data_IF_779679698334
#
_entry.id   IF_779679698334
#
_cell.length_a   1.000
_cell.length_b   1.000
_cell.length_c   1.000
_cell.angle_alpha   90.00
_cell.angle_beta   90.00
_cell.angle_gamma   90.00
#
_symmetry.space_group_name_H-M   'P 1'
#
loop_
_entity.id
_entity.type
_entity.pdbx_description
1 polymer ?
#
# COMPACT_ATOMS: atom_id res chain seq x y z
N UNK A 1 6.20 -12.54 33.57
CA UNK A 1 5.39 -11.70 34.02
C UNK A 1 5.19 -11.85 31.75
N UNK A 2 3.57 -11.49 31.65
CA UNK A 2 3.25 -11.77 30.28
C UNK A 2 3.59 -10.22 29.75
N UNK A 3 4.34 -9.98 28.61
CA UNK A 3 4.94 -9.12 27.79
C UNK A 3 3.91 -8.45 26.88
N UNK A 4 2.41 -8.23 27.40
CA UNK A 4 1.65 -7.85 26.10
C UNK A 4 2.37 -6.26 25.84
N UNK A 5 1.81 -6.02 25.07
CA UNK A 5 2.24 -4.47 23.92
C UNK A 5 0.51 -3.38 24.76
N UNK A 6 1.95 -2.08 24.54
CA UNK A 6 1.20 -1.30 25.41
C UNK A 6 0.00 -0.38 24.54
N UNK A 7 -0.98 -0.10 24.84
CA UNK A 7 -2.07 0.47 24.37
C UNK A 7 -1.57 1.22 23.39
N UNK A 8 -1.65 1.24 21.45
CA UNK A 8 -1.48 2.35 20.68
C UNK A 8 -2.41 3.55 21.15
N UNK A 9 -3.31 3.92 21.78
CA UNK A 9 -4.51 4.74 22.30
C UNK A 9 -3.50 5.75 23.18
N UNK A 10 -3.36 4.88 24.21
CA UNK A 10 -3.11 5.31 25.87
C UNK A 10 -2.05 5.49 26.27
N UNK A 11 -0.90 5.03 25.76
CA UNK A 11 0.47 4.40 25.86
C UNK A 11 0.63 3.75 27.30
N UNK A 12 -0.89 2.51 27.90
CA UNK A 12 -1.05 1.87 29.11
C UNK A 12 -0.34 0.69 28.77
N UNK A 13 0.71 0.00 29.42
CA UNK A 13 1.33 -1.11 29.69
C UNK A 13 0.17 -2.15 30.12
N UNK A 14 -0.70 -1.62 30.70
CA UNK A 14 -1.79 -2.74 31.18
C UNK A 14 -2.90 -3.52 30.34
N UNK A 15 -2.62 -3.52 29.66
CA UNK A 15 -3.51 -4.67 28.21
C UNK A 15 -3.31 -6.22 29.05
N UNK A 16 -5.00 -6.47 28.49
CA UNK A 16 -5.06 -8.21 28.74
C UNK A 16 -5.68 -8.63 27.74
N UNK A 17 -5.44 -9.79 27.05
CA UNK A 17 -5.68 -10.65 26.42
C UNK A 17 -7.33 -11.11 26.85
N UNK A 18 -8.32 -10.81 25.87
CA UNK A 18 -9.77 -11.34 25.82
C UNK A 18 -10.14 -12.11 24.48
N UNK A 19 -9.44 -13.25 24.61
CA UNK A 19 -9.83 -14.34 23.37
C UNK A 19 -8.71 -14.15 22.23
N UNK A 20 -9.13 -13.52 21.20
CA UNK A 20 -8.16 -12.93 20.09
C UNK A 20 -7.55 -11.76 20.19
N UNK A 21 -8.11 -11.02 20.70
CA UNK A 21 -8.60 -9.13 21.22
C UNK A 21 -7.22 -8.95 22.30
N UNK A 22 -7.03 -8.19 22.42
CA UNK A 22 -6.17 -7.26 23.48
C UNK A 22 -7.03 -5.91 23.97
N UNK A 23 -7.50 -5.89 24.98
CA UNK A 23 -7.85 -4.48 25.63
C UNK A 23 -7.39 -3.95 26.24
N UNK A 24 -7.67 -2.49 26.42
CA UNK A 24 -7.11 -2.00 27.92
C UNK A 24 -8.04 -1.54 28.49
N UNK A 25 -7.75 -2.21 30.09
CA UNK A 25 -9.04 -1.34 31.11
C UNK A 25 -8.92 0.00 31.08
N UNK A 26 -8.05 1.05 30.37
CA UNK A 26 -7.79 2.36 31.11
C UNK A 26 -8.92 2.93 29.84
N UNK A 27 -8.77 2.81 28.72
CA UNK A 27 -9.56 3.32 27.93
C UNK A 27 -10.61 2.47 27.02
N UNK A 28 -10.59 1.61 27.36
CA UNK A 28 -11.81 0.40 26.85
C UNK A 28 -11.27 0.41 25.09
N UNK A 29 -10.04 0.45 24.76
CA UNK A 29 -9.98 0.05 22.94
C UNK A 29 -9.76 -1.43 23.40
N UNK A 30 -10.07 -1.69 22.03
CA UNK A 30 -9.87 -3.04 21.72
C UNK A 30 -9.25 -3.33 20.31
N UNK A 31 -8.09 -3.86 20.42
CA UNK A 31 -7.28 -4.06 19.17
C UNK A 31 -6.65 -5.66 19.30
N UNK A 32 -6.53 -5.86 18.18
CA UNK A 32 -5.81 -7.31 17.56
C UNK A 32 -4.46 -7.67 17.44
N UNK A 33 -3.36 -8.31 18.31
CA UNK A 33 -2.05 -7.84 17.63
C UNK A 33 -1.63 -8.19 16.24
N UNK A 34 -2.54 -9.20 15.82
CA UNK A 34 -2.62 -9.89 14.57
C UNK A 34 -2.86 -8.71 13.67
N UNK A 35 -3.97 -7.51 13.79
CA UNK A 35 -4.03 -6.81 12.96
C UNK A 35 -3.20 -5.95 12.19
N UNK A 36 -2.23 -5.80 13.66
CA UNK A 36 -1.13 -4.72 13.63
C UNK A 36 -0.24 -5.31 12.17
N UNK A 37 0.25 -6.10 12.27
CA UNK A 37 1.04 -6.82 11.18
C UNK A 37 0.53 -6.61 9.73
N UNK A 38 -0.86 -6.64 9.71
CA UNK A 38 -1.92 -7.12 8.22
C UNK A 38 -1.98 -5.78 7.30
N UNK A 39 -1.78 -4.48 8.06
CA UNK A 39 -1.62 -3.08 7.37
C UNK A 39 -0.48 -2.76 6.60
N UNK A 40 0.47 -3.67 6.51
CA UNK A 40 2.10 -3.11 6.32
C UNK A 40 2.59 -4.25 4.93
N UNK A 41 2.08 -4.96 4.44
CA UNK A 41 2.39 -6.28 3.51
C UNK A 41 2.20 -5.57 2.11
N UNK A 42 1.01 -4.45 1.83
CA UNK A 42 0.99 -4.36 0.35
C UNK A 42 1.67 -2.54 -0.03
N UNK A 43 2.60 -2.38 0.44
CA UNK A 43 3.44 -0.92 0.21
C UNK A 43 3.68 -0.99 -1.24
N UNK A 44 3.44 -1.19 -1.93
CA UNK A 44 3.87 -0.59 -3.03
C UNK A 44 4.80 0.50 -3.07
N UNK A 45 6.01 0.21 -4.02
CA UNK A 45 7.03 1.81 -3.86
C UNK A 45 7.22 1.78 -5.07
N UNK A 46 7.71 3.11 -5.21
CA UNK A 46 7.68 3.45 -7.20
C UNK A 46 9.52 3.31 -7.09
N UNK A 47 10.00 3.73 -8.21
CA UNK A 47 11.23 3.57 -8.71
C UNK A 47 11.86 4.61 -7.37
N UNK A 48 11.57 5.83 -6.74
CA UNK A 48 12.48 6.48 -6.01
C UNK A 48 11.80 6.35 -4.76
N UNK A 49 11.20 4.95 -4.38
CA UNK A 49 11.04 4.85 -2.73
C UNK A 49 9.87 5.19 -2.31
N UNK A 50 8.95 5.92 -2.85
CA UNK A 50 7.68 6.97 -2.53
C UNK A 50 6.52 5.41 -2.42
N UNK A 51 6.17 5.46 -1.32
CA UNK A 51 4.43 4.69 -1.07
C UNK A 51 3.53 5.12 -2.00
N UNK A 52 2.89 4.27 -2.81
CA UNK A 52 1.84 4.48 -3.59
C UNK A 52 0.96 3.64 -3.03
N UNK A 53 -0.48 4.35 -3.15
CA UNK A 53 -1.72 3.88 -3.02
C UNK A 53 -2.38 4.06 -3.72
N UNK A 54 -3.63 3.19 -3.36
CA UNK A 54 -5.27 2.97 -4.28
C UNK A 54 -5.69 4.35 -4.87
N UNK A 55 -5.92 4.97 -6.19
CA UNK A 55 -6.45 6.43 -6.29
C UNK A 55 -5.18 7.39 -6.74
N UNK A 56 -4.16 7.00 -6.28
CA UNK A 56 -2.97 7.93 -6.68
C UNK A 56 -2.30 8.32 -8.11
N UNK A 57 -1.68 9.53 -8.48
CA UNK A 57 -1.30 9.69 -9.72
C UNK A 57 0.16 9.41 -9.92
N UNK A 58 0.92 9.16 -10.75
CA UNK A 58 2.06 8.20 -11.43
C UNK A 58 2.35 8.60 -12.87
N UNK A 59 3.92 9.11 -12.85
CA UNK A 59 4.23 9.13 -13.79
C UNK A 59 5.60 8.46 -14.32
N UNK A 60 5.17 7.90 -15.45
CA UNK A 60 6.51 6.21 -16.19
C UNK A 60 7.68 7.24 -16.47
N UNK A 61 8.71 6.74 -16.27
CA UNK A 61 10.12 7.40 -15.87
C UNK A 61 10.49 7.10 -17.30
N UNK A 62 10.43 6.13 -18.02
CA UNK A 62 11.55 5.33 -18.86
C UNK A 62 10.41 4.85 -20.53
N UNK A 63 10.66 5.00 -21.44
CA UNK A 63 10.10 4.85 -22.83
C UNK A 63 9.76 3.28 -22.55
N UNK A 64 8.39 2.34 -22.65
CA UNK A 64 7.63 1.10 -22.35
C UNK A 64 7.63 0.91 -23.80
N UNK A 65 8.18 0.12 -24.37
CA UNK A 65 7.49 -0.90 -25.72
C UNK A 65 6.63 -1.93 -25.62
N UNK A 66 5.61 -2.35 -25.91
CA UNK A 66 5.01 -3.30 -25.80
C UNK A 66 4.34 -3.31 -27.17
N UNK A 67 3.57 -4.63 -27.36
CA UNK A 67 2.86 -4.78 -28.50
C UNK A 67 1.83 -4.67 -29.46
N UNK A 68 1.40 -3.24 -28.55
CA UNK A 68 0.13 -2.30 -28.62
C UNK A 68 0.51 -0.86 -29.03
N UNK A 69 2.31 -0.56 -29.31
CA UNK A 69 2.39 0.74 -28.94
C UNK A 69 3.73 1.10 -28.22
N UNK A 70 4.07 2.59 -28.05
CA UNK A 70 5.38 2.83 -27.44
C UNK A 70 4.58 4.19 -25.73
N UNK A 71 4.45 3.24 -24.35
CA UNK A 71 4.24 4.38 -23.83
C UNK A 71 5.53 5.49 -23.86
N UNK A 72 5.42 6.67 -23.69
CA UNK A 72 7.02 7.68 -23.74
C UNK A 72 6.87 7.83 -22.03
N UNK A 73 8.35 8.13 -22.11
CA UNK A 73 8.18 8.64 -20.77
C UNK A 73 7.93 9.79 -20.31
N UNK A 74 7.42 10.23 -19.44
CA UNK A 74 6.51 10.93 -19.00
C UNK A 74 5.04 11.36 -18.79
N UNK A 75 4.70 10.24 -19.58
CA UNK A 75 2.83 10.08 -19.31
C UNK A 75 2.54 9.66 -17.98
N UNK A 76 1.43 10.76 -17.50
CA UNK A 76 0.90 10.70 -16.80
C UNK A 76 -0.60 9.94 -16.32
N UNK A 77 -0.55 8.88 -15.72
CA UNK A 77 -1.65 8.12 -15.40
C UNK A 77 -2.49 8.37 -14.20
N UNK A 78 -3.50 8.35 -13.88
CA UNK A 78 -4.09 8.97 -13.03
C UNK A 78 -4.82 7.64 -12.17
N UNK A 79 -5.80 7.46 -10.92
CA UNK A 79 -6.43 6.56 -10.23
C UNK A 79 -5.76 5.08 -10.40
N UNK A 80 -4.33 4.95 -10.27
CA UNK A 80 -3.85 3.43 -10.01
C UNK A 80 -4.16 2.76 -9.20
N UNK A 81 -4.51 1.66 -9.28
CA UNK A 81 -4.66 0.74 -8.56
C UNK A 81 -3.29 -0.38 -8.38
N UNK A 82 -3.18 -0.73 -7.06
CA UNK A 82 -2.45 -1.44 -6.71
C UNK A 82 -3.25 -2.98 -6.60
N UNK A 83 -2.35 -3.94 -6.99
CA UNK A 83 -2.99 -5.49 -7.18
C UNK A 83 -1.55 -5.80 -6.82
N UNK A 84 -1.98 -7.02 -5.96
CA UNK A 84 -0.77 -8.07 -5.52
C UNK A 84 -0.71 -9.16 -6.91
N UNK A 85 0.54 -8.97 -7.42
CA UNK A 85 0.73 -10.03 -8.52
C UNK A 85 2.12 -9.80 -9.20
N UNK A 86 2.35 -10.53 -10.29
CA UNK A 86 3.29 -9.96 -11.14
C UNK A 86 3.45 -8.60 -11.84
N UNK A 87 2.65 -7.70 -11.91
CA UNK A 87 2.62 -6.12 -12.12
C UNK A 87 1.52 -5.68 -10.66
N UNK A 88 3.00 -5.03 -10.25
CA UNK A 88 1.98 -4.23 -8.96
C UNK A 88 0.81 -3.32 -9.46
N UNK A 89 1.14 -2.79 -10.39
CA UNK A 89 -0.14 -1.50 -10.58
C UNK A 89 -0.67 -1.50 -11.77
N UNK A 90 -2.28 -2.16 -11.90
CA UNK A 90 -3.10 -1.67 -12.87
C UNK A 90 -3.42 -0.64 -12.89
N UNK A 91 -3.68 -0.03 -13.76
CA UNK A 91 -3.75 1.59 -14.45
C UNK A 91 -4.98 1.73 -15.62
N UNK A 92 -5.88 2.31 -16.14
CA UNK A 92 -6.35 3.00 -16.92
C UNK A 92 -5.64 4.28 -17.66
N UNK A 93 -5.27 3.97 -18.67
CA UNK A 93 -4.85 5.13 -19.77
C UNK A 93 -6.08 5.45 -20.49
N UNK A 94 -6.38 7.16 -20.40
CA UNK A 94 -7.02 7.53 -21.50
C UNK A 94 -7.00 7.37 -23.04
N UNK A 95 -7.74 6.82 -24.17
CA UNK A 95 -7.50 6.41 -25.33
C UNK A 95 -6.47 4.56 -25.35
N UNK A 96 -5.90 4.35 -24.65
CA UNK A 96 -5.06 3.15 -24.71
C UNK A 96 -5.43 1.88 -23.54
N UNK A 97 -6.57 2.55 -22.57
CA UNK A 97 -6.98 0.99 -22.00
C UNK A 97 -6.44 0.69 -20.59
N UNK A 98 -7.41 -0.44 -20.21
CA UNK A 98 -6.32 -0.70 -18.76
C UNK A 98 -4.83 -1.22 -19.47
N UNK A 99 -4.01 -0.63 -18.59
CA UNK A 99 -2.49 -1.54 -18.60
C UNK A 99 -1.98 -1.79 -16.96
N UNK A 100 -1.12 -3.07 -16.92
CA UNK A 100 -0.60 -3.15 -16.16
C UNK A 100 0.52 -2.90 -16.51
N UNK A 101 1.27 -2.67 -15.13
CA UNK A 101 2.57 -1.50 -15.06
C UNK A 101 3.61 -2.08 -13.76
N UNK A 102 4.82 -1.97 -13.84
CA UNK A 102 5.62 -2.87 -12.92
C UNK A 102 6.31 -1.35 -11.73
N UNK A 103 6.03 -1.44 -10.54
CA UNK A 103 6.46 -0.65 -9.67
C UNK A 103 7.87 0.23 -10.12
N UNK A 104 8.69 -0.69 -10.67
CA UNK A 104 10.27 -0.16 -11.17
C UNK A 104 10.18 1.26 -12.41
N UNK A 105 9.48 1.55 -12.74
CA UNK A 105 8.94 2.21 -14.14
C UNK A 105 8.10 3.46 -13.94
N UNK A 106 7.70 3.82 -12.82
CA UNK A 106 6.63 4.74 -12.52
C UNK A 106 7.23 5.47 -11.03
N UNK A 107 7.12 6.79 -11.44
CA UNK A 107 7.15 7.74 -10.02
C UNK A 107 5.40 8.23 -9.52
N UNK A 108 5.78 8.57 -7.94
CA UNK A 108 4.72 9.34 -7.98
C UNK A 108 4.41 10.76 -8.31
N UNK A 109 3.87 10.96 -8.69
CA UNK A 109 3.71 12.52 -9.45
C UNK A 109 3.57 13.84 -9.24
#
# INVERSE_FOLDING_TARGET
MSDLPNCPQCDSEYSYEDGPLLVCPTCGHEWSPAETESSEEDVTRDANGNVLENGDTVVVIKDLKFRGGVVKGGTKVKNIRIVDGDHDIDCKIDGIGAMSLKSEFVKKA
#
